data_IF_079849683304
#
_entry.id   IF_079849683304
#
_cell.length_a   1.000
_cell.length_b   1.000
_cell.length_c   1.000
_cell.angle_alpha   90.00
_cell.angle_beta   90.00
_cell.angle_gamma   90.00
#
_symmetry.space_group_name_H-M   'P 1'
#
loop_
_entity.id
_entity.type
_entity.pdbx_description
1 polymer ?
#
# COMPACT_ATOMS: atom_id res chain seq x y z
N UNK A 1 0.51 -17.76 -10.71
CA UNK A 1 -1.27 -17.93 -10.85
C UNK A 1 -1.72 -16.94 -9.39
N UNK A 2 -2.09 -17.01 -8.38
CA UNK A 2 -2.51 -16.70 -7.54
C UNK A 2 -2.29 -15.25 -7.26
N UNK A 3 -1.00 -14.61 -7.62
CA UNK A 3 -1.01 -12.78 -8.01
C UNK A 3 -1.88 -12.11 -8.79
N UNK A 4 -2.11 -13.34 -10.20
CA UNK A 4 -3.10 -12.96 -10.74
C UNK A 4 -4.66 -12.45 -10.65
N UNK A 5 -4.90 -13.45 -9.69
CA UNK A 5 -6.70 -12.77 -9.11
C UNK A 5 -7.06 -12.13 -8.31
N UNK A 6 -5.29 -11.87 -7.30
CA UNK A 6 -5.49 -10.74 -5.89
C UNK A 6 -5.57 -9.58 -6.70
N UNK A 7 -4.32 -9.05 -8.00
CA UNK A 7 -4.40 -7.68 -8.27
C UNK A 7 -5.77 -7.23 -8.38
N UNK A 8 -6.87 -7.77 -9.47
CA UNK A 8 -7.98 -6.83 -9.95
C UNK A 8 -8.78 -6.65 -8.32
N UNK A 9 -9.07 -7.73 -7.58
CA UNK A 9 -9.30 -7.28 -6.25
C UNK A 9 -9.07 -6.27 -5.34
N UNK A 10 -7.77 -5.84 -5.58
CA UNK A 10 -7.31 -4.84 -5.20
C UNK A 10 -7.64 -3.51 -5.78
N UNK A 11 -7.20 -3.59 -7.61
CA UNK A 11 -7.77 -2.27 -8.39
C UNK A 11 -9.13 -2.49 -8.13
N UNK A 12 -9.93 -3.38 -8.09
CA UNK A 12 -11.43 -2.80 -8.17
C UNK A 12 -11.38 -2.27 -5.94
N UNK A 13 -11.16 -2.82 -5.20
CA UNK A 13 -11.23 -2.26 -4.21
C UNK A 13 -10.64 -0.57 -3.90
N UNK A 14 -9.70 -0.27 -4.61
CA UNK A 14 -8.83 1.16 -5.27
C UNK A 14 -9.67 2.10 -5.53
N UNK A 15 -10.76 1.55 -6.95
CA UNK A 15 -11.66 2.14 -7.55
C UNK A 15 -12.87 2.42 -6.66
N UNK A 16 -13.26 1.29 -5.85
CA UNK A 16 -14.75 1.89 -4.92
C UNK A 16 -14.09 3.25 -4.35
N UNK A 17 -13.12 2.83 -3.65
CA UNK A 17 -12.79 3.74 -2.44
C UNK A 17 -12.62 5.14 -3.09
N UNK A 18 -11.89 5.53 -3.91
CA UNK A 18 -11.08 6.63 -5.18
C UNK A 18 -12.77 7.37 -5.46
N UNK A 19 -13.35 6.38 -5.99
CA UNK A 19 -15.24 6.83 -6.17
C UNK A 19 -15.82 7.47 -5.62
N UNK A 20 -16.03 6.88 -3.99
CA UNK A 20 -16.38 6.95 -3.23
C UNK A 20 -16.02 8.75 -2.42
N UNK A 21 -14.42 8.67 -2.63
CA UNK A 21 -13.81 9.41 -2.10
C UNK A 21 -14.21 11.30 -2.93
N UNK A 22 -14.48 10.98 -4.19
CA UNK A 22 -14.63 11.98 -5.28
C UNK A 22 -16.21 12.47 -4.98
N UNK A 23 -16.80 11.43 -4.54
CA UNK A 23 -18.61 11.58 -4.14
C UNK A 23 -18.72 12.57 -2.97
N UNK A 24 -17.65 11.81 -1.93
CA UNK A 24 -17.71 12.47 -0.52
C UNK A 24 -17.22 14.03 -0.94
N UNK A 25 -16.22 14.60 -1.63
CA UNK A 25 -15.72 15.77 -1.98
C UNK A 25 -17.03 16.95 -2.43
N UNK A 26 -17.94 16.21 -2.85
CA UNK A 26 -18.93 17.35 -3.40
C UNK A 26 -19.97 17.53 -2.06
N UNK A 27 -20.25 16.78 -1.08
CA UNK A 27 -21.26 16.90 0.12
C UNK A 27 -19.90 18.35 1.19
N UNK A 28 -20.68 19.55 1.44
CA UNK A 28 -19.94 20.68 2.09
C UNK A 28 -19.22 19.93 3.33
N UNK A 29 -20.21 18.94 3.79
CA UNK A 29 -20.40 18.65 5.02
C UNK A 29 -19.67 17.38 5.03
N UNK A 30 -19.13 16.58 4.16
CA UNK A 30 -18.13 15.42 4.19
C UNK A 30 -16.72 15.92 3.19
N UNK A 31 -16.51 17.09 2.75
CA UNK A 31 -15.25 17.40 2.30
C UNK A 31 -14.46 17.05 2.68
N UNK A 32 -14.01 17.12 4.05
CA UNK A 32 -12.93 16.93 4.53
C UNK A 32 -12.66 15.29 4.46
N UNK A 33 -13.65 14.39 4.62
CA UNK A 33 -13.23 12.93 4.73
C UNK A 33 -13.23 12.29 3.20
N UNK A 34 -13.81 13.28 2.36
CA UNK A 34 -13.30 12.99 0.66
C UNK A 34 -12.14 13.43 -0.02
N UNK A 35 -11.42 14.44 1.10
CA UNK A 35 -9.86 14.61 0.62
C UNK A 35 -9.14 13.87 1.31
N UNK A 36 -9.21 13.27 3.03
CA UNK A 36 -8.52 12.27 3.23
C UNK A 36 -8.63 10.23 3.18
N UNK A 37 -9.61 10.30 2.07
CA UNK A 37 -10.14 9.40 1.72
C UNK A 37 -9.38 9.27 0.07
N UNK A 38 -9.13 10.14 -0.59
CA UNK A 38 -8.24 10.47 -1.54
C UNK A 38 -6.46 10.24 -1.28
N UNK A 39 -6.48 10.93 -0.18
CA UNK A 39 -4.67 10.52 0.24
C UNK A 39 -4.57 9.22 0.60
N UNK A 40 -5.66 8.29 1.22
CA UNK A 40 -5.98 6.92 1.76
C UNK A 40 -5.30 6.22 0.38
N UNK A 41 -6.12 6.25 -1.01
CA UNK A 41 -6.48 5.58 -2.38
C UNK A 41 -5.04 6.46 -3.09
N UNK A 42 -4.65 7.09 -2.80
CA UNK A 42 -3.50 7.49 -3.77
C UNK A 42 -1.83 6.85 -2.92
N UNK A 43 -2.17 6.96 -1.90
CA UNK A 43 -0.89 6.55 -0.91
C UNK A 43 -0.80 4.75 -0.87
N UNK A 44 -2.31 4.27 -0.61
CA UNK A 44 -2.31 3.08 -0.79
C UNK A 44 -1.55 2.09 -1.74
N UNK A 45 -1.67 2.82 -3.27
CA UNK A 45 -0.74 2.22 -4.26
C UNK A 45 0.21 2.28 -4.36
N UNK A 46 0.91 3.39 -4.96
CA UNK A 46 2.60 3.29 -4.41
C UNK A 46 3.24 2.60 -3.24
N UNK A 47 2.06 2.15 -1.91
CA UNK A 47 2.26 1.43 -0.75
C UNK A 47 2.39 -0.23 -0.88
N UNK A 48 1.35 -0.43 -1.86
CA UNK A 48 1.05 -1.93 -2.12
C UNK A 48 2.30 -1.85 -3.28
N UNK A 49 2.36 -1.05 -3.94
CA UNK A 49 3.48 -1.60 -5.09
C UNK A 49 5.18 -1.49 -4.36
N UNK A 50 5.61 -0.44 -3.57
CA UNK A 50 6.77 -0.74 -2.40
C UNK A 50 6.94 -2.35 -2.29
N UNK A 51 5.63 -2.49 -1.68
CA UNK A 51 5.83 -3.81 -0.29
C UNK A 51 6.25 -4.45 -1.31
N UNK A 52 5.16 -5.14 -2.26
CA UNK A 52 5.10 -6.43 -3.22
C UNK A 52 6.38 -6.61 -4.03
N UNK A 53 7.46 -5.61 -4.37
CA UNK A 53 8.74 -5.51 -4.91
C UNK A 53 9.83 -5.32 -4.02
N UNK A 54 9.60 -5.29 -2.51
CA UNK A 54 10.54 -5.40 -2.00
C UNK A 54 10.81 -7.27 -1.40
N UNK A 55 9.25 -7.83 -1.22
CA UNK A 55 8.95 -8.98 -1.07
C UNK A 55 9.72 -10.17 -1.91
N UNK A 56 9.61 -9.46 -3.77
CA UNK A 56 9.77 -10.29 -4.56
C UNK A 56 11.78 -10.00 -4.37
N UNK A 57 12.06 -8.84 -4.46
CA UNK A 57 13.38 -8.59 -3.73
C UNK A 57 13.68 -9.36 -2.69
N UNK A 58 13.50 -9.57 -1.49
CA UNK A 58 13.68 -10.47 -0.60
C UNK A 58 13.76 -11.95 -0.59
N UNK A 59 12.38 -12.40 -1.77
CA UNK A 59 12.83 -14.22 -2.25
C UNK A 59 14.12 -13.99 -3.33
N UNK A 60 13.92 -13.70 -4.01
CA UNK A 60 15.21 -13.44 -5.00
C UNK A 60 16.63 -13.37 -3.78
N UNK A 61 17.31 -12.48 -3.73
CA UNK A 61 18.30 -12.12 -1.94
C UNK A 61 18.05 -14.02 -1.89
N UNK A 62 17.12 -14.13 -1.37
CA UNK A 62 16.89 -15.90 -0.83
C UNK A 62 17.69 -17.16 -1.81
N UNK A 63 17.28 -16.83 -2.79
CA UNK A 63 17.49 -17.52 -3.88
C UNK A 63 18.54 -17.38 -4.45
N UNK A 64 19.66 -16.68 -4.46
CA UNK A 64 21.13 -16.70 -4.33
C UNK A 64 21.71 -16.69 -3.35
N UNK A 65 21.77 -16.59 -2.53
CA UNK A 65 22.22 -16.78 -1.25
C UNK A 65 22.46 -18.26 -1.01
N UNK A 66 23.64 -18.44 -1.66
CA UNK A 66 23.93 -19.71 -1.09
C UNK A 66 24.18 -20.35 0.43
N UNK A 67 23.30 -20.73 1.24
CA UNK A 67 23.37 -21.85 2.46
C UNK A 67 24.05 -23.16 2.33
N UNK A 68 24.18 -23.55 4.08
CA UNK A 68 25.16 -24.81 3.36
C UNK A 68 23.98 -25.83 3.40
N UNK A 69 23.78 -26.94 3.16
CA UNK A 69 23.29 -27.85 2.69
C UNK A 69 21.99 -28.01 3.47
N UNK A 70 22.43 -28.30 4.91
CA UNK A 70 21.50 -28.53 6.25
C UNK A 70 20.17 -27.41 6.23
N UNK A 71 20.46 -26.46 5.37
CA UNK A 71 19.90 -24.85 5.38
C UNK A 71 18.64 -24.99 4.04
N UNK A 72 19.59 -25.68 3.43
CA UNK A 72 18.45 -25.52 1.95
C UNK A 72 17.39 -26.16 1.89
N UNK A 73 17.11 -26.90 2.64
CA UNK A 73 14.92 -27.53 2.77
C UNK A 73 14.81 -26.44 3.66
N UNK A 74 15.11 -25.39 4.60
CA UNK A 74 14.62 -24.39 5.38
C UNK A 74 14.21 -23.26 4.23
N UNK A 75 15.17 -22.70 3.08
CA UNK A 75 15.57 -22.00 2.24
C UNK A 75 14.43 -22.42 1.44
N UNK A 76 14.31 -23.58 0.64
CA UNK A 76 13.16 -24.38 -0.04
C UNK A 76 11.83 -23.89 0.68
N UNK A 77 11.81 -24.06 1.28
CA UNK A 77 10.15 -24.06 2.22
C UNK A 77 10.25 -22.86 2.83
N UNK A 78 10.78 -21.49 2.86
CA UNK A 78 10.75 -20.01 3.42
C UNK A 78 10.34 -19.25 1.84
N UNK A 79 11.22 -19.25 0.66
CA UNK A 79 10.76 -19.06 -0.57
C UNK A 79 9.53 -19.81 -1.32
N UNK A 80 9.06 -20.80 -1.12
CA UNK A 80 7.89 -21.70 -1.54
C UNK A 80 7.12 -20.68 -0.51
N UNK A 81 6.60 -19.98 0.96
CA UNK A 81 5.89 -19.68 1.35
C UNK A 81 5.60 -17.97 1.20
N UNK A 82 6.97 -17.43 0.47
CA UNK A 82 7.13 -16.47 0.68
C UNK A 82 6.13 -15.97 -0.78
N UNK A 83 6.45 -16.74 -1.59
CA UNK A 83 6.19 -16.76 -3.20
C UNK A 83 4.67 -17.10 -2.67
N UNK A 84 4.15 -17.96 -2.11
CA UNK A 84 2.65 -18.41 -2.05
C UNK A 84 1.82 -17.55 -1.18
N UNK A 85 2.55 -17.44 0.00
CA UNK A 85 1.51 -16.49 1.16
C UNK A 85 2.11 -15.11 1.22
N UNK A 86 3.26 -15.03 1.22
CA UNK A 86 3.87 -13.59 1.26
C UNK A 86 3.15 -12.71 0.60
N UNK A 87 2.74 -12.53 -0.54
CA UNK A 87 2.29 -11.10 -1.31
C UNK A 87 0.63 -10.94 -0.62
N UNK A 88 0.11 -11.54 0.23
CA UNK A 88 -1.29 -11.51 1.33
C UNK A 88 -0.49 -10.34 1.99
N UNK A 89 0.09 -10.36 2.96
CA UNK A 89 0.39 -9.83 4.14
C UNK A 89 1.13 -8.75 3.97
N UNK A 90 1.63 -8.92 2.74
CA UNK A 90 2.80 -7.86 2.18
C UNK A 90 2.33 -6.41 1.53
N UNK A 91 1.09 -7.07 0.83
CA UNK A 91 0.04 -6.11 0.59
C UNK A 91 -0.65 -5.68 1.42
N UNK A 92 -1.09 -5.59 2.07
CA UNK A 92 -1.64 -5.43 3.69
C UNK A 92 -0.81 -4.58 4.38
N UNK A 93 0.04 -4.37 4.25
CA UNK A 93 1.13 -3.98 5.14
C UNK A 93 1.49 -2.67 4.53
N UNK A 94 1.72 -2.99 2.92
CA UNK A 94 1.97 -2.03 2.03
C UNK A 94 0.87 -0.81 1.69
N UNK A 95 0.07 -1.95 1.86
CA UNK A 95 -0.83 -0.49 1.51
C UNK A 95 -1.79 0.40 3.27
N UNK A 96 -1.70 -0.34 3.99
CA UNK A 96 -1.78 0.64 5.44
C UNK A 96 -0.63 1.53 5.69
N UNK A 97 0.59 1.23 5.19
CA UNK A 97 1.64 2.02 6.09
C UNK A 97 1.45 3.19 4.36
N UNK A 98 1.46 2.87 3.15
CA UNK A 98 0.81 4.10 2.07
C UNK A 98 -0.29 4.56 2.47
N UNK A 99 -1.32 3.82 2.91
CA UNK A 99 -2.49 4.86 3.24
C UNK A 99 -2.06 5.68 4.76
N UNK A 100 -1.46 5.30 5.57
CA UNK A 100 -0.99 6.21 6.85
C UNK A 100 -0.07 7.33 6.29
N UNK A 101 1.03 6.94 5.25
CA UNK A 101 1.35 8.40 4.55
C UNK A 101 0.69 9.21 3.81
N UNK A 102 0.31 8.60 3.10
CA UNK A 102 -0.83 9.52 2.07
C UNK A 102 -1.74 10.53 3.10
N UNK A 103 -2.76 10.06 4.06
CA UNK A 103 -2.92 10.86 4.84
C UNK A 103 -2.29 11.51 5.90
N UNK A 104 -1.00 11.27 5.94
CA UNK A 104 0.19 12.01 6.65
C UNK A 104 0.19 13.62 5.67
N UNK A 105 0.21 13.10 4.70
CA UNK A 105 1.00 14.40 3.45
C UNK A 105 -0.26 15.28 3.21
N UNK A 106 -1.87 14.61 2.87
CA UNK A 106 -2.88 15.41 3.27
C UNK A 106 -3.22 16.05 4.55
N UNK A 107 -3.43 15.89 5.12
CA UNK A 107 -2.79 16.60 6.52
C UNK A 107 -1.88 17.77 6.82
N UNK A 108 -0.57 17.55 6.42
CA UNK A 108 0.68 18.27 6.69
C UNK A 108 0.20 19.41 5.37
N UNK A 109 -0.20 18.96 4.53
CA UNK A 109 -0.39 20.31 3.26
C UNK A 109 -1.52 21.18 4.01
N UNK A 110 -2.44 20.73 4.11
CA UNK A 110 -3.57 21.28 4.54
C UNK A 110 -3.51 22.24 6.37
N UNK A 111 -2.23 21.95 7.11
CA UNK A 111 -2.06 22.98 8.02
C UNK A 111 -1.17 23.83 7.17
N UNK A 112 -0.59 23.34 6.74
CA UNK A 112 0.25 24.74 5.88
C UNK A 112 -0.40 25.48 4.97
N UNK A 113 -1.59 25.23 4.32
CA UNK A 113 -2.73 26.61 3.63
C UNK A 113 -2.96 27.01 4.71
N UNK A 114 -3.35 26.88 6.33
CA UNK A 114 -4.08 27.70 7.17
C UNK A 114 -3.09 28.77 7.75
N UNK A 115 -1.86 28.44 7.82
CA UNK A 115 -0.95 29.04 8.23
C UNK A 115 -0.40 30.18 7.38
N UNK A 116 -0.77 29.80 6.17
CA UNK A 116 -0.48 31.27 5.58
C UNK A 116 -2.01 32.33 5.25
N UNK A 117 -3.38 32.04 5.30
CA UNK A 117 -4.52 32.49 6.31
C UNK A 117 -4.68 33.52 6.86
N UNK A 118 -3.84 32.95 7.88
CA UNK A 118 -4.02 34.20 8.97
C UNK A 118 -3.01 35.09 9.24
N UNK A 119 -2.23 35.69 8.22
CA UNK A 119 -1.01 36.45 7.90
C UNK A 119 -1.96 37.86 7.61
N UNK A 120 -3.44 38.16 7.65
CA UNK A 120 -4.38 39.84 7.00
C UNK A 120 -4.34 40.15 8.13
#
# INVERSE_FOLDING_TARGET
>A
MLYFFILPVYLVFFAIIFIISIVLIFRPSLKRYGIYGLGVSIGSIPGFIIANTLLWLGTLCLLYVHFPDWLQSLQKFLIAGLAFLGPIPMSVIGIIAGSIIGVYIVHRRRNSSKGLAGKD
#
